data_IF_851480611225
#
_entry.id   IF_851480611225
#
_cell.length_a   1.000
_cell.length_b   1.000
_cell.length_c   1.000
_cell.angle_alpha   90.00
_cell.angle_beta   90.00
_cell.angle_gamma   90.00
#
_symmetry.space_group_name_H-M   'P 1'
#
loop_
_entity.id
_entity.type
_entity.pdbx_description
1 polymer ?
#
# COMPACT_ATOMS: atom_id res chain seq x y z
N UNK A 1 22.01 -32.16 16.71
CA UNK A 1 21.71 -30.31 17.03
C UNK A 1 20.73 -30.36 15.83
N UNK A 2 19.59 -30.20 16.05
CA UNK A 2 18.29 -30.35 15.14
C UNK A 2 18.22 -28.13 14.86
N UNK A 3 18.52 -28.02 13.67
CA UNK A 3 18.35 -26.79 12.87
C UNK A 3 17.12 -26.52 13.02
N UNK A 4 16.53 -26.00 14.27
CA UNK A 4 15.13 -25.01 14.22
C UNK A 4 15.21 -24.28 13.13
N UNK A 5 14.31 -24.44 11.79
CA UNK A 5 13.89 -23.66 10.62
C UNK A 5 12.96 -23.25 11.21
N UNK A 6 13.04 -21.71 11.68
CA UNK A 6 11.65 -21.41 12.17
C UNK A 6 10.67 -21.08 11.26
N UNK A 7 9.85 -21.84 10.98
CA UNK A 7 8.40 -21.64 10.33
C UNK A 7 8.01 -20.12 9.86
N UNK A 8 8.07 -19.77 8.60
CA UNK A 8 7.70 -18.81 8.36
C UNK A 8 6.33 -18.59 8.49
N UNK A 9 5.64 -17.36 9.48
CA UNK A 9 4.67 -17.45 9.70
C UNK A 9 3.60 -17.05 8.60
N UNK A 10 2.28 -18.39 8.33
CA UNK A 10 1.69 -17.25 7.20
C UNK A 10 0.82 -16.63 7.75
N UNK A 11 0.67 -15.39 7.10
CA UNK A 11 -0.78 -14.53 7.35
C UNK A 11 -1.68 -14.89 6.47
N UNK A 12 -1.31 -15.37 5.69
CA UNK A 12 -2.76 -16.00 4.40
C UNK A 12 -3.96 -15.90 4.83
N UNK A 13 -4.34 -17.22 6.20
CA UNK A 13 -5.57 -17.56 6.55
C UNK A 13 -5.90 -16.52 7.77
N UNK A 14 -5.95 -15.49 7.77
CA UNK A 14 -6.14 -14.39 8.57
C UNK A 14 -6.76 -13.60 8.13
N UNK A 15 -7.75 -13.32 8.96
CA UNK A 15 -8.72 -12.03 8.54
C UNK A 15 -7.93 -10.72 8.27
N UNK A 16 -8.08 -10.34 6.88
CA UNK A 16 -7.38 -9.04 6.62
C UNK A 16 -8.23 -8.79 5.61
N UNK A 17 -7.34 -6.74 5.87
CA UNK A 17 -7.61 -5.82 5.25
C UNK A 17 -6.80 -5.22 4.44
N UNK A 18 -7.06 -4.92 3.35
CA UNK A 18 -6.03 -4.68 2.28
C UNK A 18 -6.42 -3.01 1.99
N UNK A 19 -5.95 -1.84 2.82
CA UNK A 19 -5.88 -0.23 1.99
C UNK A 19 -4.94 0.20 1.15
N UNK A 20 -5.41 0.44 0.33
CA UNK A 20 -4.36 1.06 -0.61
C UNK A 20 -4.92 2.35 -1.57
N UNK A 21 -3.67 3.04 -1.90
CA UNK A 21 -4.10 4.33 -2.63
C UNK A 21 -3.63 3.50 -4.08
N UNK A 22 -4.11 4.07 -5.58
CA UNK A 22 -3.79 3.62 -6.85
C UNK A 22 -4.25 4.87 -7.46
N UNK A 23 -3.35 5.01 -8.76
CA UNK A 23 -4.25 6.17 -9.81
C UNK A 23 -3.26 5.19 -11.39
N UNK A 24 -4.49 5.27 -11.77
CA UNK A 24 -4.73 4.60 -13.74
C UNK A 24 -4.18 6.22 -13.82
N UNK A 25 -3.95 6.35 -15.07
CA UNK A 25 -3.86 7.61 -16.59
C UNK A 25 -2.31 7.17 -16.69
N UNK A 26 -1.66 8.50 -16.85
CA UNK A 26 -0.23 8.69 -17.28
C UNK A 26 0.69 8.48 -16.01
N UNK A 27 1.61 7.94 -16.03
CA UNK A 27 2.41 7.43 -15.03
C UNK A 27 3.69 7.21 -15.42
N UNK A 28 4.60 7.71 -14.27
CA UNK A 28 6.09 7.03 -14.99
C UNK A 28 6.66 6.46 -15.05
N UNK A 29 6.84 6.10 -16.21
CA UNK A 29 7.68 5.16 -16.81
C UNK A 29 7.23 4.33 -18.15
N UNK A 30 5.77 4.21 -17.09
CA UNK A 30 4.85 3.03 -17.86
C UNK A 30 4.04 3.94 -18.60
N UNK A 31 3.56 5.21 -18.82
CA UNK A 31 2.76 5.77 -19.51
C UNK A 31 1.38 5.67 -18.93
N UNK A 32 0.66 5.89 -19.70
CA UNK A 32 -0.75 5.40 -19.92
C UNK A 32 -1.62 4.02 -19.53
N UNK A 33 -2.05 3.87 -18.44
CA UNK A 33 -2.64 2.82 -18.02
C UNK A 33 -4.45 3.21 -17.64
N UNK A 34 -4.95 2.05 -17.38
CA UNK A 34 -6.36 1.80 -17.49
C UNK A 34 -6.51 1.21 -15.98
N UNK A 35 -5.43 0.75 -15.24
CA UNK A 35 -5.75 0.72 -13.90
C UNK A 35 -4.05 0.80 -13.53
N UNK A 36 -4.30 0.94 -12.19
CA UNK A 36 -3.31 1.65 -11.63
C UNK A 36 -2.48 0.36 -11.18
N UNK A 37 -0.91 0.65 -11.10
CA UNK A 37 0.04 -0.69 -10.92
C UNK A 37 0.05 -1.19 -9.28
N UNK A 38 -0.39 -0.19 -8.15
CA UNK A 38 -0.89 -0.67 -7.17
C UNK A 38 -2.05 -1.46 -7.21
N UNK A 39 -3.52 -1.36 -7.31
CA UNK A 39 -4.32 -1.84 -7.66
C UNK A 39 -4.29 -3.17 -8.37
N UNK A 40 -3.86 -3.35 -9.37
CA UNK A 40 -3.61 -4.60 -9.81
C UNK A 40 -2.68 -5.45 -8.49
N UNK A 41 -1.13 -5.20 -8.14
CA UNK A 41 -0.94 -5.89 -6.74
C UNK A 41 -1.60 -5.84 -5.58
N UNK A 42 -2.53 -4.71 -5.60
CA UNK A 42 -3.69 -4.98 -4.10
C UNK A 42 -4.50 -6.43 -4.75
N UNK A 43 -4.78 -6.68 -6.16
CA UNK A 43 -5.33 -7.54 -6.50
C UNK A 43 -4.92 -8.90 -6.35
N UNK A 44 -3.94 -9.13 -6.55
CA UNK A 44 -3.14 -10.39 -6.38
C UNK A 44 -3.35 -10.52 -4.96
N UNK A 45 -2.75 -9.73 -3.79
CA UNK A 45 -2.66 -10.17 -2.79
C UNK A 45 -4.63 -10.66 -2.22
N UNK A 46 -5.48 -9.90 -2.56
CA UNK A 46 -6.74 -10.59 -2.49
C UNK A 46 -6.91 -11.47 -2.55
N UNK A 47 -6.29 -12.18 -4.50
CA UNK A 47 -6.74 -13.63 -4.21
C UNK A 47 -6.03 -14.65 -3.81
N UNK A 48 -5.02 -14.49 -3.02
CA UNK A 48 -4.47 -14.69 -2.11
C UNK A 48 -4.96 -15.49 -0.63
N UNK A 49 -5.15 -14.13 -0.65
CA UNK A 49 -5.61 -14.47 0.78
C UNK A 49 -7.30 -13.82 1.55
N UNK A 50 -8.06 -13.76 0.40
CA UNK A 50 -9.50 -13.34 0.61
C UNK A 50 -9.52 -11.98 1.59
N UNK A 51 -8.73 -11.10 1.84
CA UNK A 51 -8.73 -10.14 2.41
C UNK A 51 -9.86 -8.96 1.55
N UNK A 52 -10.66 -8.43 2.69
CA UNK A 52 -11.32 -7.05 2.45
C UNK A 52 -10.52 -5.84 1.41
N UNK A 53 -10.85 -5.10 0.75
CA UNK A 53 -10.12 -4.23 -0.15
C UNK A 53 -10.91 -2.79 0.15
N UNK A 54 -9.99 -1.71 1.14
CA UNK A 54 -10.52 -0.56 1.26
C UNK A 54 -9.36 0.78 0.24
N UNK A 55 -9.82 1.43 -0.51
CA UNK A 55 -9.60 1.82 -1.59
C UNK A 55 -9.81 3.59 -1.16
N UNK A 56 -7.88 3.99 -0.92
CA UNK A 56 -8.39 5.48 -0.21
C UNK A 56 -8.35 5.89 -1.74
N UNK A 57 -9.27 6.79 -1.82
CA UNK A 57 -9.67 7.99 -3.09
C UNK A 57 -9.39 9.39 -2.37
N UNK A 58 -9.10 10.14 -3.29
CA UNK A 58 -8.87 11.67 -2.98
C UNK A 58 -10.02 12.29 -3.40
N UNK A 59 -10.45 13.28 -2.38
CA UNK A 59 -11.51 14.06 -2.64
C UNK A 59 -11.82 14.69 -3.88
N UNK A 60 -10.62 15.56 -4.41
CA UNK A 60 -10.17 15.79 -5.52
C UNK A 60 -9.37 15.08 -6.57
N UNK A 61 -10.19 14.63 -7.44
CA UNK A 61 -9.15 13.53 -8.51
C UNK A 61 -7.68 14.28 -8.88
N UNK A 62 -7.02 13.31 -9.10
CA UNK A 62 -5.72 13.80 -9.70
C UNK A 62 -5.85 14.64 -10.95
N UNK A 63 -4.99 15.11 -11.78
CA UNK A 63 -4.86 15.33 -13.28
C UNK A 63 -4.52 13.67 -13.93
N UNK A 64 -5.33 13.78 -14.81
CA UNK A 64 -4.47 12.60 -15.99
C UNK A 64 -2.96 12.79 -16.51
N UNK A 65 -2.50 13.72 -16.47
CA UNK A 65 -1.51 14.54 -16.86
C UNK A 65 0.10 14.24 -15.65
N UNK A 66 0.57 13.46 -16.00
CA UNK A 66 1.90 12.95 -15.05
C UNK A 66 2.29 14.01 -14.26
N UNK A 67 2.86 15.33 -15.13
CA UNK A 67 3.60 16.32 -14.25
C UNK A 67 2.74 16.99 -13.53
N UNK A 68 1.19 17.72 -14.04
CA UNK A 68 0.17 18.34 -12.99
C UNK A 68 -0.24 17.39 -11.76
N UNK A 69 0.16 15.83 -11.96
CA UNK A 69 -0.38 15.11 -10.77
C UNK A 69 0.81 15.27 -9.89
N UNK A 70 1.73 15.03 -10.10
CA UNK A 70 3.21 15.41 -9.15
C UNK A 70 3.34 16.60 -8.58
N UNK A 71 2.65 17.02 -9.03
CA UNK A 71 2.67 19.33 -8.44
C UNK A 71 1.44 18.91 -7.44
N UNK A 72 0.23 18.89 -8.02
CA UNK A 72 -0.81 18.48 -7.29
C UNK A 72 -0.13 17.68 -5.97
N UNK A 73 0.20 16.57 -6.14
CA UNK A 73 0.22 15.86 -5.03
C UNK A 73 1.46 16.57 -4.16
N UNK A 74 2.55 17.12 -4.27
CA UNK A 74 3.36 18.11 -3.38
C UNK A 74 2.48 19.11 -2.80
N UNK A 75 1.12 19.60 -3.30
CA UNK A 75 0.75 20.42 -2.34
C UNK A 75 -0.23 19.88 -1.14
N UNK A 76 -0.64 18.98 -1.59
CA UNK A 76 -1.33 17.69 -0.88
C UNK A 76 -0.49 17.27 0.36
N UNK A 77 0.56 17.39 0.71
CA UNK A 77 1.22 16.94 1.77
C UNK A 77 1.09 17.76 3.08
N UNK A 78 0.24 16.94 3.37
CA UNK A 78 -0.32 17.13 4.88
C UNK A 78 -1.55 17.79 5.10
N UNK A 79 -2.18 17.77 4.03
CA UNK A 79 -3.69 18.19 3.27
C UNK A 79 -3.84 17.78 2.50
N UNK A 80 -4.28 16.61 2.29
CA UNK A 80 -5.11 14.97 1.99
C UNK A 80 -5.98 14.56 1.63
N UNK A 81 -7.60 15.70 1.54
CA UNK A 81 -8.86 14.89 1.80
C UNK A 81 -9.28 13.47 0.97
N UNK A 82 -9.86 12.38 1.49
CA UNK A 82 -10.38 11.97 0.75
C UNK A 82 -11.88 11.22 0.85
N UNK A 83 -12.28 10.76 -0.01
CA UNK A 83 -13.38 10.29 -0.16
C UNK A 83 -14.95 9.95 1.14
N UNK A 84 -13.88 9.06 1.26
CA UNK A 84 -14.39 7.87 2.50
C UNK A 84 -13.48 7.88 3.76
N UNK A 85 -13.59 8.23 4.87
CA UNK A 85 -12.44 7.20 5.87
C UNK A 85 -12.72 6.03 6.09
N UNK A 86 -11.73 5.44 6.81
CA UNK A 86 -11.28 3.97 7.21
C UNK A 86 -12.37 3.66 8.16
N UNK A 87 -13.33 2.69 7.98
CA UNK A 87 -14.48 2.25 8.71
C UNK A 87 -13.36 1.63 10.25
N UNK A 88 -14.35 0.92 10.69
CA UNK A 88 -13.96 -0.06 11.52
C UNK A 88 -13.31 -1.16 11.35
N UNK A 89 -12.27 -1.59 11.98
CA UNK A 89 -10.95 -2.29 11.37
C UNK A 89 -10.66 -3.47 13.01
N UNK A 90 -11.91 -2.93 13.59
CA UNK A 90 -11.24 -3.85 14.65
C UNK A 90 -11.05 -5.24 14.58
N UNK A 91 -12.07 -5.95 13.72
CA UNK A 91 -11.95 -7.92 13.16
C UNK A 91 -11.23 -7.64 12.54
N UNK A 92 -9.97 -6.98 12.23
CA UNK A 92 -8.95 -7.37 11.36
C UNK A 92 -7.71 -7.67 12.33
N UNK A 93 -7.17 -8.99 11.76
CA UNK A 93 -5.48 -9.35 12.28
C UNK A 93 -4.23 -8.49 11.68
N UNK A 94 -5.15 -8.68 10.21
CA UNK A 94 -3.29 -8.15 9.46
C UNK A 94 -4.10 -7.13 8.49
N UNK A 95 -3.58 -5.86 8.24
CA UNK A 95 -3.03 -4.97 7.61
C UNK A 95 -2.72 -4.83 6.52
N UNK A 96 -2.46 -4.82 5.42
CA UNK A 96 -1.71 -4.33 4.34
C UNK A 96 -1.99 -2.96 3.91
N UNK A 97 -0.49 -2.44 3.41
CA UNK A 97 -0.83 -1.02 3.25
C UNK A 97 0.05 -1.18 2.15
N UNK A 98 -0.52 -0.62 0.93
CA UNK A 98 -0.13 -0.36 -0.33
C UNK A 98 0.19 1.04 -0.55
N UNK A 99 1.13 1.38 -1.65
CA UNK A 99 1.31 2.40 -2.12
C UNK A 99 1.96 2.44 -3.29
N UNK A 100 1.72 3.56 -4.78
CA UNK A 100 3.00 4.37 -5.11
C UNK A 100 3.85 5.37 -4.11
N UNK A 101 4.94 5.57 -4.56
CA UNK A 101 6.04 6.73 -4.38
C UNK A 101 5.49 8.20 -4.78
N UNK A 102 5.05 8.99 -4.07
CA UNK A 102 4.87 9.95 -3.85
C UNK A 102 5.66 11.12 -3.62
N UNK A 103 6.85 11.24 -4.01
CA UNK A 103 7.57 12.45 -2.49
C UNK A 103 8.28 12.33 -1.70
N UNK A 104 9.03 10.64 -2.20
CA UNK A 104 9.79 9.89 -1.08
C UNK A 104 9.28 9.29 -0.35
N UNK A 105 7.90 8.91 -0.39
CA UNK A 105 6.52 8.33 0.81
C UNK A 105 5.49 7.88 -0.16
N UNK A 106 4.30 7.27 0.55
CA UNK A 106 3.36 7.01 -0.19
C UNK A 106 2.57 8.15 -0.50
N UNK A 107 1.36 7.77 -0.82
CA UNK A 107 0.43 9.03 -1.43
C UNK A 107 -0.06 9.91 -0.34
N UNK A 108 -0.02 11.38 -0.67
CA UNK A 108 -0.88 11.90 0.87
C UNK A 108 -1.90 11.57 1.04
N UNK A 109 -2.63 11.04 0.63
CA UNK A 109 -3.87 10.47 0.92
C UNK A 109 -3.69 9.36 2.25
N UNK A 110 -2.88 8.64 1.67
CA UNK A 110 -2.47 7.26 2.55
C UNK A 110 -2.48 8.28 3.73
N UNK A 111 -1.57 8.81 4.08
CA UNK A 111 -1.22 9.14 5.65
C UNK A 111 -2.88 9.90 6.02
N UNK A 112 -3.45 10.93 5.84
CA UNK A 112 -5.05 11.05 5.51
C UNK A 112 -5.74 9.91 6.20
N UNK A 113 -5.39 8.69 5.53
CA UNK A 113 -6.07 7.74 5.69
C UNK A 113 -6.24 6.61 7.25
N UNK A 114 -4.51 6.48 7.08
CA UNK A 114 -4.01 5.77 8.45
C UNK A 114 -3.80 6.80 9.47
N UNK A 115 -3.82 8.22 9.47
CA UNK A 115 -3.95 8.76 10.87
C UNK A 115 -5.24 8.55 11.62
N UNK A 116 -5.27 8.94 12.94
CA UNK A 116 -6.15 8.91 13.90
C UNK A 116 -7.10 7.46 13.90
N UNK A 117 -6.58 6.48 13.48
CA UNK A 117 -7.39 4.97 13.48
C UNK A 117 -6.61 3.92 14.31
N UNK A 118 -6.90 3.54 14.92
CA UNK A 118 -6.57 2.67 16.31
C UNK A 118 -6.09 1.31 15.78
N UNK A 119 -4.87 0.94 15.26
CA UNK A 119 -4.11 -0.14 15.00
C UNK A 119 -3.50 -1.16 15.59
N UNK A 120 -3.58 -0.23 17.50
CA UNK A 120 -2.73 -1.57 18.43
C UNK A 120 -3.23 -3.05 18.15
N UNK A 121 -1.75 -3.54 18.36
CA UNK A 121 -2.17 -4.99 18.44
C UNK A 121 -2.16 -5.70 16.90
N UNK A 122 -2.53 -5.05 15.56
CA UNK A 122 -2.42 -5.58 14.47
C UNK A 122 -0.87 -5.72 13.99
N UNK A 123 -1.04 -6.72 12.98
CA UNK A 123 0.52 -7.07 11.84
C UNK A 123 -0.10 -6.37 10.53
N UNK A 124 1.19 -5.22 10.46
CA UNK A 124 1.33 -4.46 8.95
C UNK A 124 2.13 -5.21 8.61
N UNK A 125 1.42 -5.42 6.82
CA UNK A 125 2.55 -5.65 5.89
C UNK A 125 2.37 -4.58 5.13
N UNK A 126 3.69 -4.37 4.17
CA UNK A 126 3.44 -3.24 3.57
C UNK A 126 4.29 -3.73 1.55
N UNK A 127 3.79 -3.18 0.69
CA UNK A 127 4.44 -3.39 -0.24
C UNK A 127 3.55 -1.95 -0.96
N UNK A 128 4.68 -1.48 -1.71
CA UNK A 128 4.95 -0.64 -2.38
C UNK A 128 5.03 -0.60 -4.47
N UNK A 129 4.69 0.29 -5.30
CA UNK A 129 4.76 0.46 -6.58
C UNK A 129 5.57 1.48 -6.62
N UNK A 130 6.82 1.13 -7.70
CA UNK A 130 7.83 2.14 -8.00
C UNK A 130 8.11 2.15 -9.35
N UNK A 131 9.28 3.28 -9.92
CA UNK A 131 9.87 3.19 -10.94
C UNK A 131 11.46 3.36 -10.41
N UNK A 132 11.56 3.09 -9.42
CA UNK A 132 13.34 3.01 -8.91
C UNK A 132 13.39 3.36 -7.31
N UNK A 133 12.58 4.13 -6.79
CA UNK A 133 12.46 4.52 -5.65
C UNK A 133 12.49 3.49 -4.40
N UNK A 134 12.12 1.93 -4.68
CA UNK A 134 11.82 1.29 -4.00
C UNK A 134 10.66 1.61 -2.52
N UNK A 135 11.16 0.84 -1.55
CA UNK A 135 10.30 0.95 -0.40
C UNK A 135 10.37 3.27 0.11
N UNK A 136 11.26 3.64 -0.33
CA UNK A 136 10.98 5.22 0.20
C UNK A 136 11.17 5.39 1.46
N UNK A 137 10.90 6.15 2.27
CA UNK A 137 10.32 6.08 3.65
C UNK A 137 8.89 5.50 4.14
N UNK A 138 8.29 4.86 3.33
CA UNK A 138 6.78 4.29 3.16
C UNK A 138 7.28 3.33 4.72
N UNK A 139 7.79 2.46 4.98
CA UNK A 139 7.87 1.59 5.95
C UNK A 139 7.93 2.61 7.02
N UNK A 140 8.58 3.47 7.66
CA UNK A 140 9.33 4.51 8.32
C UNK A 140 7.98 5.60 8.79
N UNK A 141 6.94 5.91 7.91
CA UNK A 141 5.78 6.61 8.15
C UNK A 141 4.88 6.12 8.25
N UNK A 142 4.72 4.62 7.94
CA UNK A 142 4.03 3.87 8.08
C UNK A 142 4.01 3.37 9.89
N UNK A 143 4.95 3.21 10.25
CA UNK A 143 5.64 3.32 11.91
C UNK A 143 4.90 4.39 12.85
N UNK A 144 5.24 5.52 12.08
CA UNK A 144 5.22 6.70 12.35
C UNK A 144 3.44 6.50 13.20
N UNK A 145 2.38 6.80 11.76
CA UNK A 145 1.43 6.98 11.64
C UNK A 145 0.35 5.69 12.88
N UNK A 146 1.10 4.50 12.40
CA UNK A 146 -0.14 3.71 12.65
C UNK A 146 0.44 2.84 14.49
N UNK A 147 0.81 3.93 15.49
CA UNK A 147 1.56 3.85 16.80
C UNK A 147 0.79 2.49 16.81
N UNK A 148 1.47 1.49 17.89
CA UNK A 148 0.79 -0.05 18.60
C UNK A 148 0.83 -0.94 17.84
N UNK A 149 0.96 -0.84 16.41
CA UNK A 149 0.82 -1.67 15.31
C UNK A 149 2.22 -2.54 15.30
N UNK A 150 2.09 -4.21 15.12
CA UNK A 150 3.28 -4.51 15.16
C UNK A 150 3.95 -4.54 13.31
N UNK A 151 4.83 -3.26 12.60
CA UNK A 151 4.93 -3.42 11.43
C UNK A 151 6.20 -4.27 11.64
N UNK A 152 5.86 -5.10 10.14
CA UNK A 152 6.65 -6.19 10.15
C UNK A 152 8.10 -5.56 8.75
N UNK A 153 9.30 -6.00 9.19
CA UNK A 153 10.30 -5.74 8.49
C UNK A 153 10.29 -6.48 6.97
N UNK A 154 9.28 -7.30 6.70
CA UNK A 154 9.48 -7.90 5.63
C UNK A 154 8.66 -7.21 4.27
N UNK A 155 8.81 -5.93 4.34
CA UNK A 155 8.03 -4.85 2.95
C UNK A 155 8.80 -5.07 1.77
N UNK A 156 8.41 -5.23 0.45
CA UNK A 156 8.56 -5.05 -0.23
C UNK A 156 8.32 -4.19 -1.46
N UNK A 157 8.74 -3.87 -3.01
CA UNK A 157 8.72 -3.00 -3.68
C UNK A 157 9.34 -3.54 -5.16
N UNK A 158 7.65 -3.41 -5.41
CA UNK A 158 7.68 -4.10 -7.19
C UNK A 158 7.48 -2.56 -7.93
N UNK A 159 8.17 -2.77 -9.30
CA UNK A 159 8.60 -1.95 -10.53
C UNK A 159 7.32 -2.04 -11.05
N UNK A 160 6.54 -0.69 -11.38
CA UNK A 160 5.05 -0.66 -11.85
C UNK A 160 5.52 -1.40 -13.14
N UNK A 161 6.76 -1.62 -14.04
CA UNK A 161 6.84 -1.87 -15.14
C UNK A 161 6.74 -3.66 -15.31
N UNK A 162 7.08 -4.29 -13.81
CA UNK A 162 6.57 -5.17 -13.43
C UNK A 162 5.78 -6.13 -12.65
N UNK A 163 4.77 -5.48 -12.48
CA UNK A 163 3.25 -5.72 -11.76
C UNK A 163 2.64 -6.96 -12.43
N UNK A 164 2.77 -6.65 -13.66
CA UNK A 164 1.82 -7.97 -14.62
C UNK A 164 2.48 -9.33 -14.32
N UNK A 165 4.15 -9.10 -13.96
CA UNK A 165 4.57 -10.38 -13.79
C UNK A 165 4.76 -10.76 -12.23
N UNK A 166 4.52 -9.68 -11.24
CA UNK A 166 4.70 -9.98 -10.00
C UNK A 166 3.68 -11.13 -9.08
N UNK A 167 3.13 -11.61 -9.92
CA UNK A 167 1.86 -12.55 -8.98
C UNK A 167 2.81 -13.19 -8.66
N UNK A 168 3.52 -14.33 -8.70
CA UNK A 168 4.21 -15.26 -7.92
C UNK A 168 5.39 -14.69 -6.89
N UNK A 169 5.89 -13.94 -7.10
CA UNK A 169 6.65 -13.33 -6.15
C UNK A 169 5.73 -12.92 -4.95
N UNK A 170 4.93 -12.50 -5.24
CA UNK A 170 3.92 -11.75 -4.15
C UNK A 170 2.97 -13.50 -3.45
N UNK A 171 3.01 -14.47 -4.15
CA UNK A 171 2.25 -15.78 -3.48
C UNK A 171 3.15 -16.17 -2.68
N UNK A 172 4.51 -16.13 -3.01
CA UNK A 172 5.58 -16.42 -1.92
C UNK A 172 6.16 -15.88 -1.22
N UNK A 173 5.74 -14.38 -1.03
CA UNK A 173 5.61 -13.48 0.24
C UNK A 173 4.89 -13.42 1.20
N UNK A 174 3.40 -13.63 0.70
CA UNK A 174 2.19 -14.29 1.39
C UNK A 174 2.12 -15.47 2.34
#
# INVERSE_FOLDING_TARGET
MGLFVEKKESYKNRKSLIIYFSRADENYAVGYIDKGNTEIVAEYVQEFTNADMFKVEPLIPYSKDYRTCIEEAKHRIGNAPIKEKLGDISSYEVIYVMSPIYWGTYAPEMETALKDVDFTGKTIRIITTHEGSGLANVPNDVKRVCIGANVLEDSIAIKGSQVKSAKSKIENWI
#
